data_IF_312281356900
#
_entry.id   IF_312281356900
#
_cell.length_a   1.000
_cell.length_b   1.000
_cell.length_c   1.000
_cell.angle_alpha   90.00
_cell.angle_beta   90.00
_cell.angle_gamma   90.00
#
_symmetry.space_group_name_H-M   'P 1'
#
loop_
_entity.id
_entity.type
_entity.pdbx_description
1 polymer ?
#
# COMPACT_ATOMS: atom_id res chain seq x y z
N UNK A 1 17.70 -13.85 -12.52
CA UNK A 1 17.17 -14.60 -13.29
C UNK A 1 17.36 -16.06 -13.11
N UNK A 2 18.42 -16.54 -11.93
CA UNK A 2 18.49 -17.97 -11.44
C UNK A 2 16.42 -18.22 -10.80
N UNK A 3 16.51 -17.78 -10.13
CA UNK A 3 15.30 -17.75 -9.63
C UNK A 3 14.21 -18.12 -11.14
N UNK A 4 13.77 -17.98 -11.87
CA UNK A 4 12.94 -17.94 -13.35
C UNK A 4 13.70 -18.81 -14.04
N UNK A 5 14.89 -19.65 -13.63
CA UNK A 5 15.88 -20.67 -14.37
C UNK A 5 15.75 -19.98 -15.84
N UNK A 6 16.21 -18.40 -16.11
CA UNK A 6 16.35 -17.91 -17.29
C UNK A 6 17.75 -17.67 -17.54
N UNK A 7 18.00 -17.74 -18.84
CA UNK A 7 19.66 -17.55 -19.57
C UNK A 7 20.21 -16.11 -19.48
N UNK A 8 19.04 -15.22 -20.34
CA UNK A 8 19.56 -13.80 -20.52
C UNK A 8 18.23 -13.22 -20.12
N UNK A 9 18.12 -11.57 -20.34
CA UNK A 9 17.73 -10.58 -19.86
C UNK A 9 17.01 -10.36 -21.53
N UNK A 10 17.30 -10.68 -22.13
CA UNK A 10 16.24 -11.30 -23.66
C UNK A 10 15.14 -11.73 -23.74
N UNK A 11 15.33 -13.28 -23.12
CA UNK A 11 14.49 -14.06 -22.69
C UNK A 11 13.70 -14.00 -21.62
N UNK A 12 14.26 -13.14 -20.51
CA UNK A 12 13.27 -12.49 -19.44
C UNK A 12 12.09 -11.19 -20.25
N UNK A 13 12.53 -10.37 -21.40
CA UNK A 13 11.77 -9.39 -21.78
C UNK A 13 10.71 -9.98 -22.93
N UNK A 14 11.30 -11.40 -23.18
CA UNK A 14 9.80 -11.92 -23.76
C UNK A 14 8.73 -12.45 -23.08
N UNK A 15 9.31 -13.33 -21.59
CA UNK A 15 7.84 -14.13 -21.18
C UNK A 15 7.69 -12.87 -20.52
N UNK A 16 7.91 -11.53 -19.62
CA UNK A 16 6.85 -10.31 -19.56
C UNK A 16 6.03 -10.23 -20.31
N UNK A 17 6.36 -10.07 -22.01
CA UNK A 17 6.08 -9.16 -22.86
C UNK A 17 4.31 -10.55 -23.37
N UNK A 18 4.81 -11.61 -23.23
CA UNK A 18 4.49 -12.56 -23.98
C UNK A 18 3.16 -13.38 -22.92
N UNK A 19 3.52 -13.30 -21.38
CA UNK A 19 2.85 -13.82 -20.75
C UNK A 19 2.36 -13.03 -19.50
N UNK A 20 1.20 -12.83 -19.23
CA UNK A 20 0.63 -11.81 -18.10
C UNK A 20 0.63 -12.59 -16.89
N UNK A 21 0.36 -13.61 -16.63
CA UNK A 21 0.64 -14.57 -15.27
C UNK A 21 2.42 -14.55 -14.84
N UNK A 22 3.10 -14.41 -15.87
CA UNK A 22 4.64 -14.30 -15.80
C UNK A 22 4.99 -12.78 -15.11
N UNK A 23 4.51 -11.97 -15.37
CA UNK A 23 4.37 -10.63 -15.57
C UNK A 23 4.21 -10.29 -14.03
N UNK A 24 2.79 -10.84 -13.87
CA UNK A 24 2.51 -10.60 -12.35
C UNK A 24 3.01 -11.31 -10.98
N UNK A 25 3.84 -12.59 -11.77
CA UNK A 25 4.77 -13.20 -11.14
C UNK A 25 6.06 -12.55 -10.67
N UNK A 26 6.52 -11.86 -11.75
CA UNK A 26 7.87 -11.83 -11.96
C UNK A 26 7.66 -10.04 -10.87
N UNK A 27 6.74 -8.84 -10.75
CA UNK A 27 6.30 -8.35 -10.26
C UNK A 27 6.52 -8.25 -8.89
N UNK A 28 5.70 -9.28 -8.46
CA UNK A 28 5.41 -9.38 -6.87
C UNK A 28 6.97 -9.85 -6.50
N UNK A 29 7.68 -10.71 -7.06
CA UNK A 29 9.00 -10.56 -7.03
C UNK A 29 10.21 -9.86 -6.78
N UNK A 30 9.64 -8.92 -7.51
CA UNK A 30 10.45 -7.99 -7.14
C UNK A 30 10.24 -6.68 -6.52
N UNK A 31 9.28 -6.51 -6.13
CA UNK A 31 8.81 -5.23 -5.15
C UNK A 31 8.93 -6.34 -3.80
N UNK A 32 9.12 -4.97 -2.58
CA UNK A 32 8.91 -5.48 -1.05
C UNK A 32 7.70 -5.35 -0.41
N UNK A 33 7.18 -6.83 -0.19
CA UNK A 33 5.68 -6.97 0.69
C UNK A 33 5.95 -6.69 2.06
N UNK A 34 6.87 -5.87 2.23
CA UNK A 34 6.88 -5.96 4.45
C UNK A 34 6.24 -5.10 4.35
N UNK A 35 5.08 -5.17 5.33
CA UNK A 35 4.03 -4.32 6.00
C UNK A 35 3.72 -4.92 7.30
N UNK A 36 3.42 -3.89 8.25
CA UNK A 36 2.93 -4.28 9.58
C UNK A 36 1.99 -3.10 9.78
N UNK A 37 0.94 -3.59 10.84
CA UNK A 37 0.13 -2.74 11.56
C UNK A 37 1.32 -1.85 12.31
N UNK A 38 1.00 -0.37 12.30
CA UNK A 38 1.46 0.41 12.50
C UNK A 38 3.10 0.63 13.03
N UNK A 39 3.50 0.80 11.55
CA UNK A 39 4.92 0.16 11.29
C UNK A 39 6.02 0.58 11.57
N UNK A 40 5.87 2.35 11.58
CA UNK A 40 6.62 3.44 12.23
C UNK A 40 5.83 4.14 13.15
N UNK A 41 5.18 3.92 14.45
CA UNK A 41 4.99 4.45 15.21
C UNK A 41 4.78 5.82 15.81
N UNK A 42 5.98 6.62 15.20
CA UNK A 42 6.07 8.03 15.03
C UNK A 42 5.46 8.69 14.44
N UNK A 43 5.59 7.90 13.15
CA UNK A 43 4.49 8.73 12.29
C UNK A 43 3.08 8.53 12.50
N UNK A 44 2.29 7.85 12.78
CA UNK A 44 1.16 7.57 13.67
C UNK A 44 1.15 8.40 14.97
N UNK A 45 1.99 8.43 15.15
CA UNK A 45 1.72 9.43 16.51
C UNK A 45 1.39 10.72 16.45
N UNK A 46 2.61 11.23 15.43
CA UNK A 46 2.60 12.78 14.86
C UNK A 46 1.71 12.91 14.13
N UNK A 47 0.97 11.97 13.13
CA UNK A 47 -0.21 12.26 12.70
C UNK A 47 -1.55 12.73 13.47
N UNK A 48 -1.66 11.53 14.37
CA UNK A 48 -2.62 12.17 15.40
C UNK A 48 -2.74 12.93 15.80
N UNK A 49 -2.03 13.51 16.42
CA UNK A 49 -1.39 14.61 17.15
C UNK A 49 -0.99 16.05 16.31
N UNK A 50 -1.18 15.92 15.31
CA UNK A 50 -0.57 17.07 14.56
C UNK A 50 -1.43 17.10 13.17
N UNK A 51 -1.90 16.54 12.79
CA UNK A 51 -2.42 16.73 11.68
C UNK A 51 -4.11 16.08 11.33
N UNK A 52 -4.40 15.07 12.14
CA UNK A 52 -5.90 14.61 12.11
C UNK A 52 -6.50 15.41 13.04
N UNK A 53 -6.85 16.49 13.33
CA UNK A 53 -7.33 17.49 14.16
C UNK A 53 -7.71 18.33 12.83
N UNK A 54 -6.74 18.94 11.89
CA UNK A 54 -7.26 19.81 10.57
C UNK A 54 -8.62 19.38 9.94
N UNK A 55 -9.07 17.87 9.94
CA UNK A 55 -10.10 17.39 9.01
C UNK A 55 -10.84 17.77 10.50
N UNK A 56 -11.46 18.22 11.38
CA UNK A 56 -12.42 18.08 12.24
C UNK A 56 -13.62 19.11 11.49
N UNK A 57 -13.51 20.31 10.63
CA UNK A 57 -14.66 20.92 10.07
C UNK A 57 -14.88 20.68 8.87
N UNK A 58 -14.20 20.01 8.13
CA UNK A 58 -14.20 19.21 7.12
C UNK A 58 -15.59 18.12 6.60
N UNK A 59 -16.76 18.22 6.21
CA UNK A 59 -17.93 17.93 5.69
C UNK A 59 -17.65 16.28 4.98
N UNK A 60 -16.15 16.04 4.58
CA UNK A 60 -15.70 14.64 3.99
C UNK A 60 -14.36 15.22 3.31
N UNK A 61 -13.96 13.90 3.32
CA UNK A 61 -12.60 13.89 2.97
C UNK A 61 -12.25 12.32 2.45
N UNK A 62 -10.61 12.61 1.64
CA UNK A 62 -9.99 11.33 1.81
C UNK A 62 -8.97 11.36 1.55
N UNK A 63 -8.15 9.95 2.12
CA UNK A 63 -7.09 9.60 2.43
C UNK A 63 -6.51 8.49 1.21
N UNK A 64 -5.16 8.70 0.58
CA UNK A 64 -4.69 7.57 -0.09
C UNK A 64 -3.83 7.31 0.21
N UNK A 65 -3.34 5.95 0.27
CA UNK A 65 -1.80 4.79 0.50
C UNK A 65 -1.85 4.45 -0.46
N UNK A 66 -0.38 4.94 -0.86
CA UNK A 66 0.31 4.19 -2.03
C UNK A 66 1.37 3.62 -1.71
N UNK A 67 1.03 1.58 -2.58
CA UNK A 67 1.55 0.97 -2.02
C UNK A 67 0.87 0.12 -0.81
N UNK A 68 -0.04 0.34 -0.69
CA UNK A 68 -0.28 -0.39 0.47
C UNK A 68 -0.07 -2.12 0.93
N UNK A 69 0.30 -2.78 -0.05
CA UNK A 69 0.54 -4.48 0.26
C UNK A 69 -0.86 -4.87 0.59
N UNK A 70 -0.52 -5.41 2.01
CA UNK A 70 -1.49 -6.52 2.27
C UNK A 70 -2.96 -5.59 3.33
N UNK A 71 -2.61 -4.45 3.21
CA UNK A 71 -3.16 -3.02 3.62
C UNK A 71 -3.51 -3.18 5.17
N UNK A 72 -2.10 -3.51 6.02
CA UNK A 72 -1.77 -3.09 7.72
C UNK A 72 -1.99 -1.82 7.60
N UNK A 73 -1.90 -0.85 6.37
CA UNK A 73 -1.37 0.53 6.57
C UNK A 73 -2.43 1.25 6.77
N UNK A 74 -3.78 0.87 5.71
CA UNK A 74 -4.83 1.51 5.03
C UNK A 74 -5.78 0.94 6.68
N UNK A 75 -5.64 -0.73 7.72
CA UNK A 75 -6.38 -0.72 8.93
C UNK A 75 -5.99 -0.03 9.90
N UNK A 76 -4.80 0.23 9.72
CA UNK A 76 -3.68 1.71 10.67
C UNK A 76 -4.38 2.51 10.73
N UNK A 77 -4.51 3.02 9.40
CA UNK A 77 -5.10 4.62 9.41
C UNK A 77 -6.75 4.52 9.63
N UNK A 78 -7.22 3.72 9.73
CA UNK A 78 -9.08 3.76 9.64
C UNK A 78 -8.81 3.39 11.39
N UNK A 79 -7.92 2.83 12.34
CA UNK A 79 -8.25 2.62 13.60
C UNK A 79 -7.65 4.35 14.00
N UNK A 80 -6.76 4.98 13.79
CA UNK A 80 -6.63 6.69 13.76
C UNK A 80 -7.70 7.26 13.77
N UNK A 81 -8.27 7.01 12.50
CA UNK A 81 -9.58 7.87 12.30
C UNK A 81 -10.65 7.34 13.42
N UNK A 82 -10.90 6.61 13.59
CA UNK A 82 -12.19 6.08 14.48
C UNK A 82 -11.78 6.25 15.64
N UNK A 83 -10.32 6.56 16.52
CA UNK A 83 -10.25 7.15 17.64
C UNK A 83 -10.38 8.48 17.70
N UNK A 84 -10.44 9.45 16.39
CA UNK A 84 -10.48 10.24 16.47
C UNK A 84 -11.55 11.27 16.28
N UNK A 85 -12.72 10.08 15.76
CA UNK A 85 -14.43 10.34 15.69
C UNK A 85 -14.32 10.37 14.34
N UNK A 86 -13.09 10.69 13.08
CA UNK A 86 -13.02 11.07 11.87
C UNK A 86 -13.61 10.43 10.46
N UNK A 87 -13.65 9.00 11.08
CA UNK A 87 -13.84 7.44 10.22
C UNK A 87 -15.09 8.11 9.52
N UNK A 88 -16.20 8.40 10.32
CA UNK A 88 -17.52 7.89 9.68
C UNK A 88 -17.43 9.71 8.25
N UNK A 89 -16.34 10.07 7.84
CA UNK A 89 -16.54 11.18 6.79
C UNK A 89 -15.71 10.65 6.28
N UNK A 90 -14.80 9.81 5.83
CA UNK A 90 -13.22 9.91 5.51
C UNK A 90 -13.57 8.65 4.60
N UNK A 91 -13.17 8.95 3.23
CA UNK A 91 -13.03 7.60 2.53
C UNK A 91 -11.03 7.47 2.45
N UNK A 92 -11.01 6.26 2.47
CA UNK A 92 -9.63 5.70 2.36
C UNK A 92 -9.56 4.66 0.97
N UNK A 93 -8.76 5.64 0.18
CA UNK A 93 -8.23 4.70 -0.87
C UNK A 93 -6.75 3.79 -0.65
N UNK A 94 -6.75 2.83 -0.67
CA UNK A 94 -5.65 2.07 -0.77
C UNK A 94 -5.19 1.08 -2.29
N UNK A 95 -4.26 1.17 -2.50
CA UNK A 95 -3.57 0.82 -3.74
C UNK A 95 -2.33 0.45 -4.11
N UNK A 96 -2.39 -0.61 -4.85
CA UNK A 96 -1.41 -1.21 -4.71
C UNK A 96 -0.50 -1.30 -6.82
N UNK A 97 0.09 -1.91 -6.87
CA UNK A 97 0.82 -2.43 -7.95
C UNK A 97 0.37 -3.79 -7.57
N UNK A 98 0.55 -4.32 -7.44
CA UNK A 98 0.51 -5.68 -6.75
C UNK A 98 -0.72 -6.18 -6.61
N UNK A 99 -1.84 -6.89 -7.52
CA UNK A 99 -3.01 -7.89 -7.34
C UNK A 99 -3.03 -8.88 -6.53
N UNK A 100 -1.91 -9.26 -5.60
CA UNK A 100 -2.17 -9.81 -4.45
C UNK A 100 -1.95 -9.76 -3.47
#
# INVERSE_FOLDING_TARGET
MDYFELESVEELIHQIKGYPIFFNNYLDNITVHLTQMFRDPFVWKFLKENIVSDFENLSEFNVWLAGCSTGEESKSMAIVLDESGLLHKSNIYATDLNLL
#
